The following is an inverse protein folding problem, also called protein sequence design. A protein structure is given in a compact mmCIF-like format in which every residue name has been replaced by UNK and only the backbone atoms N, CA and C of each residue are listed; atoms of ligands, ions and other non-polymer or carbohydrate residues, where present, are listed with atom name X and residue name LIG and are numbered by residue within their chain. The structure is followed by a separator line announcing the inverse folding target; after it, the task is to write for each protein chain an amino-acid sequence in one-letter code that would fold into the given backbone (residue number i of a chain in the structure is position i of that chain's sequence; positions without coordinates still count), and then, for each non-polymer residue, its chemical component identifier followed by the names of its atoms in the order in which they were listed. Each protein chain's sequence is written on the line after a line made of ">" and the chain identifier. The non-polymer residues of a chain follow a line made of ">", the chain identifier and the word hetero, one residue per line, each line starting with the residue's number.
data_IF_059033495558
#
_entry.id   IF_059033495558
#
_cell.length_a   1.000
_cell.length_b   1.000
_cell.length_c   1.000
_cell.angle_alpha   90.00
_cell.angle_beta   90.00
_cell.angle_gamma   90.00
#
_symmetry.space_group_name_H-M   'P 1'
#
loop_
_entity.id
_entity.type
_entity.pdbx_description
1 polymer ?
#
# COMPACT_ATOMS: atom_id res chain seq x y z
N UNK A 1 12.71 -7.53 20.04
CA UNK A 1 13.71 -8.36 19.22
C UNK A 1 14.93 -9.06 19.69
N UNK A 2 14.84 -10.17 19.11
CA UNK A 2 16.11 -11.09 19.83
C UNK A 2 17.30 -10.53 19.22
N UNK A 3 17.46 -9.79 18.29
CA UNK A 3 18.76 -9.21 17.23
C UNK A 3 18.96 -7.51 18.28
N UNK A 4 17.96 -7.32 18.73
CA UNK A 4 18.71 -5.95 19.50
C UNK A 4 19.44 -6.60 21.00
N UNK A 5 19.59 -7.61 21.31
CA UNK A 5 20.54 -8.05 22.16
C UNK A 5 21.47 -8.93 21.76
N UNK A 6 21.72 -9.21 20.38
CA UNK A 6 22.90 -10.04 20.19
C UNK A 6 24.28 -9.26 19.29
N UNK A 7 25.55 -9.40 19.76
CA UNK A 7 26.73 -9.33 18.85
C UNK A 7 26.54 -9.21 17.69
N UNK A 8 27.20 -8.40 16.73
CA UNK A 8 27.53 -8.61 15.12
C UNK A 8 28.12 -10.27 14.91
N UNK A 9 29.00 -10.60 15.92
CA UNK A 9 29.64 -12.08 15.63
C UNK A 9 28.52 -13.25 15.69
N UNK A 10 27.26 -12.96 17.00
CA UNK A 10 26.66 -13.65 17.06
C UNK A 10 25.37 -13.53 15.99
N UNK A 11 24.79 -12.39 15.73
CA UNK A 11 23.56 -12.43 14.42
C UNK A 11 24.50 -12.92 13.24
N UNK A 12 25.68 -13.12 12.59
CA UNK A 12 26.27 -12.86 11.76
C UNK A 12 26.14 -14.98 11.72
N UNK A 13 26.87 -15.42 12.40
CA UNK A 13 26.62 -17.04 12.87
C UNK A 13 25.74 -17.36 12.60
N UNK A 14 24.38 -16.86 13.59
CA UNK A 14 22.89 -17.01 13.66
C UNK A 14 22.10 -17.04 12.40
N UNK A 15 23.04 -16.52 11.25
CA UNK A 15 21.90 -16.28 10.05
C UNK A 15 23.08 -17.09 8.64
N UNK A 16 24.19 -17.83 9.10
CA UNK A 16 25.27 -18.20 8.43
C UNK A 16 25.80 -17.19 7.51
N UNK A 17 26.03 -16.33 8.07
CA UNK A 17 27.23 -14.74 7.47
C UNK A 17 28.35 -14.42 8.08
N UNK A 18 28.71 -13.90 6.91
CA UNK A 18 29.91 -12.89 7.72
C UNK A 18 29.57 -11.75 8.32
N UNK A 19 30.16 -11.20 9.43
CA UNK A 19 30.16 -9.45 10.19
C UNK A 19 30.61 -8.67 8.76
N UNK A 20 31.16 -8.49 7.89
CA UNK A 20 31.15 -7.79 6.90
C UNK A 20 29.87 -7.86 5.99
N UNK A 21 29.09 -9.26 5.82
CA UNK A 21 27.92 -8.93 4.73
C UNK A 21 26.74 -8.68 5.66
N UNK A 22 27.02 -8.74 7.53
CA UNK A 22 26.04 -7.55 8.20
C UNK A 22 26.21 -6.35 8.20
N UNK A 23 27.60 -5.18 8.34
CA UNK A 23 27.73 -4.42 8.37
C UNK A 23 27.26 -3.60 6.50
N UNK A 24 27.70 -4.75 5.21
CA UNK A 24 26.80 -3.97 4.32
C UNK A 24 25.63 -4.28 4.14
N UNK A 25 25.30 -5.16 4.57
CA UNK A 25 23.61 -4.69 5.14
C UNK A 25 22.79 -3.59 5.69
N UNK A 26 23.93 -3.12 7.02
CA UNK A 26 23.31 -1.95 7.67
C UNK A 26 23.27 -0.74 7.08
N UNK A 27 24.54 -0.92 6.02
CA UNK A 27 24.36 0.15 5.01
C UNK A 27 23.57 0.60 3.77
N UNK A 28 22.61 -1.04 3.34
CA UNK A 28 21.79 -0.60 2.36
C UNK A 28 20.55 -0.46 3.01
N UNK A 29 20.08 -0.76 4.11
CA UNK A 29 18.85 -0.18 4.80
C UNK A 29 18.95 0.93 5.51
N UNK A 30 20.50 2.04 5.11
CA UNK A 30 20.35 3.55 5.23
C UNK A 30 20.68 3.62 6.89
N UNK A 31 21.36 2.90 7.53
CA UNK A 31 21.96 2.52 8.95
C UNK A 31 23.53 2.75 8.88
N UNK A 32 24.26 3.87 9.85
CA UNK A 32 25.61 3.52 9.23
C UNK A 32 26.43 2.18 9.95
N UNK A 33 26.23 1.55 10.67
CA UNK A 33 26.44 0.15 11.01
C UNK A 33 25.80 -0.45 12.31
N UNK A 34 25.83 -2.07 12.55
CA UNK A 34 25.40 -2.39 13.23
C UNK A 34 25.28 -2.02 14.55
N UNK A 35 25.96 -1.05 15.44
CA UNK A 35 25.31 -0.54 16.43
C UNK A 35 24.53 0.19 16.71
N UNK A 36 23.82 0.91 15.27
CA UNK A 36 22.69 1.80 14.91
C UNK A 36 22.11 1.16 14.83
N UNK A 37 22.04 0.17 14.01
CA UNK A 37 20.67 -0.73 13.73
C UNK A 37 20.30 -1.23 15.65
N UNK A 38 21.24 -1.83 16.25
CA UNK A 38 21.10 -2.03 17.22
C UNK A 38 19.95 -1.23 18.05
N UNK A 39 20.42 -0.50 17.93
CA UNK A 39 19.73 1.33 18.77
C UNK A 39 18.50 1.48 18.19
N UNK A 40 18.49 1.37 17.06
CA UNK A 40 16.99 1.44 16.44
C UNK A 40 16.11 0.58 16.73
N UNK A 41 16.23 -1.21 16.71
CA UNK A 41 15.55 -2.32 16.81
C UNK A 41 15.30 -2.07 18.36
N UNK A 42 16.43 -1.61 19.31
CA UNK A 42 16.08 -1.13 21.01
C UNK A 42 14.86 -0.35 21.20
N UNK A 43 15.06 0.84 20.76
CA UNK A 43 14.01 1.61 20.65
C UNK A 43 12.77 1.72 20.17
N UNK A 44 12.60 0.71 19.17
CA UNK A 44 11.38 -0.04 18.53
C UNK A 44 10.91 -0.95 19.37
N UNK A 45 11.27 -1.89 19.62
CA UNK A 45 11.55 -3.03 20.94
C UNK A 45 10.63 -2.65 22.15
N UNK A 46 11.51 -0.72 22.85
CA UNK A 46 11.10 -0.37 23.97
C UNK A 46 9.92 0.50 23.73
N UNK A 47 9.41 0.97 22.29
CA UNK A 47 8.16 2.36 22.58
C UNK A 47 6.84 0.66 22.67
N UNK A 48 7.06 -0.90 22.08
CA UNK A 48 6.21 -1.40 22.34
C UNK A 48 5.74 -2.09 23.48
N UNK A 49 4.66 -1.52 23.92
CA UNK A 49 3.92 -2.60 25.06
C UNK A 49 4.17 -3.99 25.38
N UNK A 50 3.98 -4.71 26.51
CA UNK A 50 4.08 -5.99 26.79
C UNK A 50 2.82 -6.44 26.20
N UNK A 51 1.57 -5.76 25.99
CA UNK A 51 0.48 -5.99 25.11
C UNK A 51 0.58 -6.07 23.71
N UNK A 52 1.10 -5.08 23.17
CA UNK A 52 1.75 -5.32 21.78
C UNK A 52 2.25 -6.49 21.49
N UNK A 53 3.32 -7.17 22.30
CA UNK A 53 4.22 -7.94 22.20
C UNK A 53 3.38 -9.10 22.08
N UNK A 54 2.50 -9.46 23.25
CA UNK A 54 1.70 -10.43 23.42
C UNK A 54 0.47 -10.70 22.38
N UNK A 55 -0.33 -9.95 22.12
CA UNK A 55 -0.58 -9.61 20.39
C UNK A 55 0.06 -10.00 19.22
N UNK A 56 0.94 -9.29 19.31
CA UNK A 56 1.90 -9.62 18.05
C UNK A 56 1.81 -11.21 17.88
N UNK A 57 2.25 -12.41 19.07
CA UNK A 57 2.81 -13.40 18.99
C UNK A 57 1.09 -14.27 18.76
N UNK A 58 0.13 -13.55 19.11
CA UNK A 58 -0.84 -14.44 19.30
C UNK A 58 -2.05 -14.04 18.06
N UNK A 59 -1.47 -13.10 17.31
CA UNK A 59 -2.17 -12.87 15.63
C UNK A 59 -2.37 -13.91 14.60
N UNK A 60 -1.41 -14.59 15.00
CA UNK A 60 -1.63 -16.10 13.88
C UNK A 60 -1.88 -16.84 14.41
N UNK A 61 -3.46 -17.39 13.21
CA UNK A 61 -3.84 -18.11 13.71
C UNK A 61 -3.20 -19.42 13.71
N UNK A 62 -3.67 -20.37 14.76
CA UNK A 62 -2.89 -21.71 15.49
C UNK A 62 -4.29 -22.71 15.21
N UNK A 63 -3.44 -23.96 14.63
CA UNK A 63 -4.50 -25.59 14.41
C UNK A 63 -5.48 -25.38 15.58
N UNK A 64 -5.13 -25.37 16.74
CA UNK A 64 -6.48 -24.96 17.74
C UNK A 64 -7.23 -24.01 17.89
N UNK A 65 -7.06 -23.16 17.26
CA UNK A 65 -8.29 -21.98 17.40
C UNK A 65 -9.55 -22.24 17.63
N UNK A 66 -10.16 -21.50 17.80
CA UNK A 66 -11.70 -21.78 17.81
C UNK A 66 -12.64 -20.94 16.91
N UNK A 67 -13.57 -21.30 16.45
CA UNK A 67 -14.02 -20.13 15.58
C UNK A 67 -14.13 -18.34 16.23
N UNK A 68 -14.38 -18.36 17.30
CA UNK A 68 -14.51 -17.30 18.16
C UNK A 68 -12.93 -16.57 18.34
N UNK A 69 -11.87 -17.11 18.34
CA UNK A 69 -10.43 -17.21 18.78
C UNK A 69 -10.39 -16.28 17.29
N UNK A 70 -10.37 -16.95 16.01
CA UNK A 70 -10.01 -16.94 15.07
C UNK A 70 -10.88 -15.49 14.23
N UNK A 71 -12.05 -14.99 14.93
CA UNK A 71 -12.48 -13.76 14.94
C UNK A 71 -12.15 -12.94 15.52
N UNK A 72 -11.70 -13.10 16.49
CA UNK A 72 -10.96 -11.87 17.54
C UNK A 72 -9.53 -11.38 16.51
N UNK A 73 -9.17 -12.69 16.13
CA UNK A 73 -7.35 -12.46 15.94
C UNK A 73 -7.27 -11.73 14.39
N UNK A 74 -8.66 -12.30 13.66
CA UNK A 74 -8.71 -11.73 12.05
C UNK A 74 -9.18 -9.85 12.64
N UNK A 75 -10.02 -9.65 12.90
CA UNK A 75 -10.16 -8.16 13.70
C UNK A 75 -9.36 -7.22 14.27
N UNK A 76 -8.43 -8.27 15.25
CA UNK A 76 -7.20 -7.12 15.98
C UNK A 76 -6.42 -6.84 14.44
N UNK A 77 -5.87 -7.87 13.86
CA UNK A 77 -5.11 -7.27 12.98
C UNK A 77 -5.18 -6.96 11.85
N UNK A 78 -6.46 -6.61 11.50
CA UNK A 78 -6.84 -6.02 10.52
C UNK A 78 -6.87 -4.45 11.33
N UNK A 79 -7.41 -4.56 12.05
CA UNK A 79 -7.46 -3.12 12.75
C UNK A 79 -6.25 -2.21 12.94
N UNK A 80 -5.14 -3.35 13.36
CA UNK A 80 -4.15 -2.96 13.34
C UNK A 80 -3.58 -2.42 12.21
N UNK A 81 -3.55 -3.18 11.25
CA UNK A 81 -3.06 -2.97 9.74
C UNK A 81 -3.49 -1.40 9.33
N UNK A 82 -4.82 -0.90 9.30
CA UNK A 82 -4.96 0.19 9.15
C UNK A 82 -4.56 1.28 10.18
N UNK A 83 -4.23 1.35 11.40
CA UNK A 83 -3.59 2.15 12.48
C UNK A 83 -2.53 2.62 11.92
N UNK A 84 -1.70 1.63 11.71
CA UNK A 84 -0.29 1.13 11.49
C UNK A 84 0.17 1.68 10.09
N UNK A 85 -0.70 1.39 9.00
CA UNK A 85 -0.55 2.42 7.56
C UNK A 85 -0.75 3.42 7.93
N UNK A 86 -2.19 4.56 8.94
CA UNK A 86 -2.38 5.48 8.98
C UNK A 86 -1.14 6.27 9.16
N UNK A 87 -0.10 5.72 10.39
CA UNK A 87 1.21 6.57 10.42
C UNK A 87 2.25 5.87 9.81
N UNK A 88 2.00 5.08 9.02
CA UNK A 88 3.64 5.49 7.85
C UNK A 88 3.40 5.64 6.88
N UNK A 89 2.13 6.80 6.42
CA UNK A 89 1.63 6.86 5.19
C UNK A 89 2.14 8.76 5.42
N UNK A 90 3.34 9.17 4.39
CA UNK A 90 4.00 10.13 4.35
C UNK A 90 2.20 11.14 3.95
N UNK A 91 2.38 12.09 4.48
CA UNK A 91 1.22 13.30 4.36
C UNK A 91 1.86 14.42 3.40
N UNK A 92 2.80 14.55 3.02
CA UNK A 92 3.63 15.43 1.98
C UNK A 92 3.58 14.45 0.71
N UNK A 93 3.86 13.11 0.57
CA UNK A 93 3.44 12.29 -0.49
C UNK A 93 2.18 12.13 -0.82
N UNK A 94 1.21 12.14 -0.06
CA UNK A 94 -0.12 12.01 -0.09
C UNK A 94 -0.53 13.14 -0.53
N UNK A 95 -0.71 14.51 -0.48
CA UNK A 95 -0.51 15.74 -0.87
C UNK A 95 -0.54 16.14 -1.94
N UNK A 96 0.84 15.58 -2.41
CA UNK A 96 1.42 16.14 -3.44
C UNK A 96 0.46 14.99 -4.75
N UNK A 97 0.58 14.10 -4.51
CA UNK A 97 -0.41 12.68 -4.78
C UNK A 97 -1.73 13.08 -5.83
N UNK A 98 -2.81 14.06 -4.34
CA UNK A 98 -3.97 14.44 -4.37
C UNK A 98 -4.09 14.77 -5.48
N UNK A 99 -2.88 16.56 -5.11
CA UNK A 99 -3.32 17.14 -6.00
C UNK A 99 -2.95 17.07 -7.46
N UNK A 100 -2.18 16.25 -7.83
CA UNK A 100 -1.90 15.04 -9.38
C UNK A 100 -2.71 15.20 -9.66
N UNK A 101 -3.84 14.05 -9.17
CA UNK A 101 -4.67 12.96 -9.46
C UNK A 101 -6.30 14.48 -9.70
N UNK A 102 -6.27 15.17 -8.72
CA UNK A 102 -7.04 16.66 -8.78
C UNK A 102 -7.03 17.19 -9.98
N UNK A 103 -5.92 17.43 -10.82
CA UNK A 103 -5.79 18.28 -12.06
C UNK A 103 -5.44 17.34 -12.81
N UNK A 104 -5.66 15.95 -13.32
CA UNK A 104 -5.14 15.06 -13.81
C UNK A 104 -6.78 14.72 -15.10
N UNK A 105 -6.25 14.49 -16.31
CA UNK A 105 -7.11 14.15 -17.66
C UNK A 105 -7.43 13.04 -17.13
N UNK A 106 -6.90 12.09 -16.81
CA UNK A 106 -6.94 11.07 -16.84
C UNK A 106 -6.02 10.05 -15.65
N UNK A 107 -6.77 9.42 -14.74
CA UNK A 107 -5.95 8.55 -13.76
C UNK A 107 -6.18 6.86 -14.06
N UNK A 108 -5.27 6.44 -14.00
CA UNK A 108 -5.74 4.82 -14.72
C UNK A 108 -4.87 4.00 -13.13
N UNK A 109 -5.28 2.55 -12.54
CA UNK A 109 -4.89 2.05 -11.53
C UNK A 109 -4.59 0.99 -11.87
N UNK A 110 -3.09 0.25 -11.82
CA UNK A 110 -2.72 -0.97 -12.58
C UNK A 110 -2.63 -2.10 -11.25
N UNK A 111 -3.14 -2.92 -11.32
CA UNK A 111 -3.03 -4.11 -9.78
C UNK A 111 -3.19 -5.83 -10.24
N UNK A 112 -2.21 -6.62 -9.80
CA UNK A 112 -3.22 -8.12 -10.30
C UNK A 112 -3.55 -8.66 -9.39
N UNK A 113 -4.96 -9.62 -8.87
CA UNK A 113 -5.58 -10.10 -7.90
C UNK A 113 -6.27 -9.52 -6.97
N UNK A 114 -5.61 -9.59 -5.87
CA UNK A 114 -6.58 -8.80 -4.63
C UNK A 114 -6.20 -6.56 -5.12
N UNK A 115 -4.36 -6.95 -5.01
CA UNK A 115 -4.36 -5.52 -5.74
C UNK A 115 -5.32 -4.75 -6.94
N UNK A 116 -5.68 -5.60 -7.83
CA UNK A 116 -6.53 -5.04 -8.68
C UNK A 116 -7.93 -4.71 -8.21
N UNK A 117 -8.19 -5.53 -6.89
CA UNK A 117 -9.91 -4.90 -6.32
C UNK A 117 -9.51 -4.10 -6.14
N UNK A 118 -8.37 -3.87 -4.96
CA UNK A 118 -8.24 -2.57 -4.38
C UNK A 118 -8.07 -0.96 -5.77
N UNK A 119 -7.60 -1.46 -6.75
CA UNK A 119 -7.14 -0.50 -8.20
C UNK A 119 -8.93 0.04 -8.72
N UNK A 120 -9.06 -1.13 -8.60
CA UNK A 120 -10.71 -1.36 -9.09
C UNK A 120 -11.95 -0.49 -8.09
N UNK A 121 -11.51 -0.45 -6.83
CA UNK A 121 -12.33 0.21 -5.71
C UNK A 121 -11.78 2.05 -5.71
N UNK A 122 -10.73 2.10 -6.37
CA UNK A 122 -10.27 3.66 -5.95
C UNK A 122 -10.63 4.62 -7.60
N UNK A 123 -10.93 2.91 -8.42
CA UNK A 123 -11.22 3.56 -10.22
C UNK A 123 -12.75 4.01 -9.63
N UNK A 124 -13.70 3.10 -9.29
CA UNK A 124 -15.38 3.65 -8.78
C UNK A 124 -15.44 4.96 -8.07
N UNK A 125 -14.70 4.94 -6.52
CA UNK A 125 -14.42 6.26 -5.66
C UNK A 125 -14.55 7.58 -6.85
N UNK A 126 -13.01 7.52 -7.83
CA UNK A 126 -12.83 8.30 -8.12
C UNK A 126 -13.63 8.71 -9.62
N UNK A 127 -14.07 7.94 -9.83
CA UNK A 127 -15.32 8.02 -11.25
C UNK A 127 -16.62 8.42 -10.53
N UNK A 128 -17.26 8.14 -9.32
CA UNK A 128 -18.31 9.05 -8.58
C UNK A 128 -18.08 10.16 -8.18
N UNK A 129 -16.85 10.85 -8.29
CA UNK A 129 -16.60 12.30 -8.06
C UNK A 129 -16.21 13.20 -9.75
N UNK A 130 -16.64 12.34 -10.47
CA UNK A 130 -16.64 13.26 -11.79
C UNK A 130 -15.15 12.89 -12.02
N UNK A 131 -14.26 11.89 -11.92
CA UNK A 131 -12.68 12.27 -12.32
C UNK A 131 -12.95 10.75 -13.50
N UNK A 132 -12.05 11.29 -14.91
CA UNK A 132 -12.20 9.93 -15.65
C UNK A 132 -10.56 9.09 -15.19
N UNK A 133 -11.40 8.25 -14.77
CA UNK A 133 -10.71 6.57 -14.28
C UNK A 133 -10.77 5.76 -14.71
N UNK A 134 -9.89 4.67 -14.85
CA UNK A 134 -9.62 3.17 -15.40
C UNK A 134 -8.82 2.06 -14.46
N UNK A 135 -9.31 1.12 -14.27
CA UNK A 135 -8.69 -0.08 -13.34
C UNK A 135 -8.12 -1.25 -14.27
N UNK A 136 -7.23 -1.30 -14.46
CA UNK A 136 -6.80 -2.99 -15.33
C UNK A 136 -6.52 -3.75 -14.19
N UNK A 137 -7.11 -5.27 -14.54
CA UNK A 137 -6.42 -5.97 -13.83
C UNK A 137 -5.82 -7.06 -14.59
N UNK A 138 -5.75 -7.12 -16.07
CA UNK A 138 -5.35 -7.56 -17.02
C UNK A 138 -4.26 -6.49 -17.99
N UNK A 139 -2.94 -7.47 -17.71
CA UNK A 139 -1.62 -6.94 -18.57
C UNK A 139 -1.44 -6.71 -19.31
N UNK A 140 -2.06 -6.90 -20.29
CA UNK A 140 -2.22 -6.71 -21.56
C UNK A 140 -2.87 -5.77 -22.24
N UNK A 141 -4.15 -5.59 -21.37
CA UNK A 141 -4.62 -4.05 -21.56
C UNK A 141 -4.11 -2.80 -20.64
N UNK A 142 -3.23 -3.59 -19.48
CA UNK A 142 -2.71 -2.17 -18.93
C UNK A 142 -1.87 -1.60 -19.50
N UNK A 143 -1.15 -2.35 -20.33
CA UNK A 143 -0.04 -2.06 -20.93
C UNK A 143 -0.31 -1.35 -22.48
N UNK A 144 -1.37 -1.88 -22.54
CA UNK A 144 -1.70 -0.99 -24.44
C UNK A 144 -2.51 0.19 -23.74
N UNK A 145 -3.07 0.41 -22.81
CA UNK A 145 -3.78 1.41 -22.65
C UNK A 145 -2.55 2.54 -21.62
N UNK A 146 -1.45 2.19 -21.10
CA UNK A 146 -0.66 3.03 -20.16
C UNK A 146 0.46 3.35 -21.77
N UNK A 147 0.58 3.19 -22.43
CA UNK A 147 0.95 3.76 -23.71
C UNK A 147 0.53 4.72 -24.42
N UNK A 148 -1.07 5.02 -24.00
CA UNK A 148 -1.72 5.95 -24.50
C UNK A 148 -1.72 7.15 -23.54
N UNK A 149 -1.35 7.27 -22.31
CA UNK A 149 -0.79 8.41 -21.46
C UNK A 149 0.23 9.81 -21.94
N UNK A 150 -0.21 10.69 -21.27
CA UNK A 150 0.59 11.45 -21.33
C UNK A 150 0.99 12.07 -20.03
N UNK A 151 1.60 13.60 -19.94
CA UNK A 151 2.04 14.16 -18.79
C UNK A 151 0.69 14.67 -18.29
N UNK A 152 -0.60 14.92 -18.49
CA UNK A 152 -1.29 15.49 -17.75
C UNK A 152 -2.11 14.16 -17.38
N UNK A 153 -1.55 13.23 -17.35
CA UNK A 153 -2.34 11.68 -16.79
C UNK A 153 -1.20 11.35 -15.32
N UNK A 154 -2.65 10.74 -15.05
CA UNK A 154 -1.67 9.73 -13.46
C UNK A 154 -1.74 8.76 -13.87
N UNK A 155 -0.77 7.72 -13.55
CA UNK A 155 -0.72 6.15 -13.39
C UNK A 155 -0.17 5.84 -11.82
N UNK A 156 -1.15 4.62 -11.15
CA UNK A 156 -0.87 4.65 -10.00
C UNK A 156 -1.24 2.78 -9.95
N UNK A 157 0.40 2.14 -9.58
CA UNK A 157 1.10 0.74 -9.43
C UNK A 157 0.07 0.19 -8.04
N UNK A 158 -0.36 -0.93 -8.15
CA UNK A 158 -0.41 -1.30 -6.92
C UNK A 158 -0.39 -2.60 -6.48
N UNK A 159 0.72 -2.97 -5.77
CA UNK A 159 1.81 -4.21 -5.25
C UNK A 159 1.84 -4.35 -3.88
N UNK A 160 1.66 -5.30 -2.96
CA UNK A 160 1.99 -5.61 -1.65
C UNK A 160 3.33 -5.34 -1.63
N UNK A 161 4.07 -6.73 -2.42
CA UNK A 161 5.44 -7.03 -2.25
C UNK A 161 5.91 -5.64 -3.00
N UNK A 162 5.32 -5.02 -3.53
CA UNK A 162 6.31 -3.95 -4.85
C UNK A 162 7.16 -4.27 -6.14
N UNK A 163 7.07 -5.83 -6.25
CA UNK A 163 7.93 -6.79 -7.06
C UNK A 163 7.23 -7.40 -8.00
N UNK A 164 5.73 -7.53 -8.28
CA UNK A 164 4.98 -7.96 -9.37
C UNK A 164 5.47 -6.98 -10.65
N UNK A 165 5.84 -7.95 -11.52
CA UNK A 165 6.68 -7.50 -12.52
C UNK A 165 5.54 -7.03 -14.07
N UNK A 166 4.75 -7.54 -13.97
CA UNK A 166 2.90 -6.65 -14.74
C UNK A 166 3.10 -5.67 -14.42
N UNK A 167 3.06 -5.44 -12.93
CA UNK A 167 2.51 -4.09 -12.19
C UNK A 167 3.36 -2.53 -12.64
N UNK A 168 5.23 -3.53 -12.50
CA UNK A 168 6.16 -2.72 -12.58
C UNK A 168 6.58 -2.55 -13.98
N UNK A 169 6.29 -3.29 -15.00
CA UNK A 169 6.11 -2.71 -16.51
C UNK A 169 5.00 -1.83 -17.06
N UNK A 170 4.39 -1.84 -16.48
CA UNK A 170 3.03 -1.80 -17.00
C UNK A 170 2.99 0.03 -16.40
N UNK A 171 3.43 0.49 -15.60
CA UNK A 171 4.02 1.73 -14.50
C UNK A 171 5.17 2.12 -15.70
N UNK A 172 6.22 1.62 -15.73
CA UNK A 172 7.10 1.76 -16.39
C UNK A 172 6.85 2.75 -17.55
N UNK A 173 6.17 1.75 -18.79
CA UNK A 173 5.34 2.47 -19.72
C UNK A 173 4.81 3.67 -19.59
N UNK A 174 3.72 3.87 -19.02
CA UNK A 174 3.33 5.27 -17.95
C UNK A 174 4.18 6.15 -18.16
N UNK A 175 5.26 5.97 -17.12
CA UNK A 175 6.64 7.08 -16.83
C UNK A 175 7.18 7.21 -18.18
N UNK A 176 7.37 6.51 -19.17
CA UNK A 176 7.77 6.69 -20.36
C UNK A 176 7.53 7.57 -21.18
N UNK A 177 5.52 7.49 -20.93
CA UNK A 177 5.21 8.57 -21.45
C UNK A 177 4.83 9.85 -21.17
N UNK A 178 5.66 10.06 -19.85
CA UNK A 178 5.45 11.38 -19.21
C UNK A 178 4.68 11.49 -18.31
N UNK A 179 3.42 10.47 -17.75
CA UNK A 179 2.65 10.33 -16.60
C UNK A 179 2.67 10.43 -15.31
N UNK A 180 2.30 11.01 -14.87
CA UNK A 180 2.65 11.06 -13.33
C UNK A 180 2.84 9.98 -12.39
N UNK A 181 3.72 8.84 -11.88
CA UNK A 181 3.87 7.76 -11.56
C UNK A 181 3.62 7.67 -9.75
N UNK A 182 2.70 6.89 -9.35
CA UNK A 182 2.89 6.54 -8.10
C UNK A 182 2.29 4.99 -7.79
N UNK A 183 3.23 4.83 -6.70
CA UNK A 183 3.24 3.57 -6.08
C UNK A 183 2.32 3.32 -4.95
N UNK A 184 1.56 2.40 -4.74
CA UNK A 184 0.46 1.86 -3.42
C UNK A 184 1.42 0.43 -3.02
N UNK A 185 2.43 0.61 -2.14
CA UNK A 185 3.46 -0.63 -1.79
C UNK A 185 3.42 -1.07 -0.03
N UNK A 186 3.76 -2.22 0.07
CA UNK A 186 4.21 -2.55 1.49
C UNK A 186 5.68 -2.41 1.58
N UNK A 187 6.55 -2.51 0.66
CA UNK A 187 7.72 -2.44 0.96
C UNK A 187 8.42 -1.30 0.26
N UNK A 188 9.36 -0.23 1.34
CA UNK A 188 10.31 0.96 0.63
C UNK A 188 10.83 -0.10 0.39
N UNK A 189 11.74 0.77 -1.02
CA UNK A 189 12.99 0.54 -1.35
C UNK A 189 12.46 -0.68 -2.94
N UNK A 190 11.66 -1.20 -2.53
CA UNK A 190 11.39 -2.17 -4.20
C UNK A 190 10.63 -1.57 -4.95
N UNK A 191 11.15 -2.42 -6.40
CA UNK A 191 11.31 -2.12 -7.37
C UNK A 191 9.99 -0.75 -8.22
N UNK A 192 8.74 -1.37 -7.41
CA UNK A 192 7.80 -0.28 -7.93
C UNK A 192 8.10 1.01 -7.36
N UNK A 193 8.27 0.42 -5.93
CA UNK A 193 9.04 1.96 -5.36
C UNK A 193 9.71 3.21 -5.83
N UNK A 194 10.76 2.37 -6.25
CA UNK A 194 11.92 3.06 -7.12
C UNK A 194 11.95 3.54 -8.45
N UNK A 195 10.57 3.11 -8.67
CA UNK A 195 10.45 3.56 -10.31
C UNK A 195 9.26 4.79 -10.36
N UNK A 196 8.37 4.82 -9.18
CA UNK A 196 7.77 5.66 -9.05
C UNK A 196 7.96 7.31 -9.18
N UNK A 197 7.39 8.01 -8.66
CA UNK A 197 7.49 9.29 -8.91
C UNK A 197 7.20 9.60 -7.56
N UNK A 198 5.72 8.97 -7.07
CA UNK A 198 5.65 9.05 -5.32
C UNK A 198 5.24 8.29 -5.11
N UNK A 199 5.72 7.52 -3.53
CA UNK A 199 5.29 6.73 -3.28
C UNK A 199 4.19 6.31 -1.63
N UNK A 200 3.48 5.88 -1.83
CA UNK A 200 2.58 5.65 -0.30
C UNK A 200 2.66 4.54 0.15
N UNK A 201 3.42 4.25 1.08
CA UNK A 201 3.28 2.93 1.95
C UNK A 201 2.66 2.62 3.14
N UNK A 202 2.20 1.31 2.59
CA UNK A 202 0.99 0.53 3.42
C UNK A 202 1.95 -0.44 4.73
N UNK A 203 1.04 -0.28 6.07
CA UNK A 203 2.14 -1.47 7.07
C UNK A 203 1.35 -2.76 6.97
N UNK A 204 1.18 -3.40 6.74
CA UNK A 204 0.68 -4.81 6.79
C UNK A 204 1.01 -5.91 7.03
N UNK A 205 1.03 -7.09 7.82
CA UNK A 205 1.65 -7.93 7.80
C UNK A 205 0.68 -9.01 7.65
N UNK A 206 1.44 -10.27 6.61
CA UNK A 206 0.58 -11.25 6.10
C UNK A 206 1.24 -12.30 6.81
N UNK A 207 0.69 -13.33 7.48
CA UNK A 207 0.53 -14.31 7.97
C UNK A 207 0.16 -15.78 7.23
N UNK A 208 1.01 -16.85 7.29
CA UNK A 208 0.56 -18.33 6.82
C UNK A 208 -0.97 -18.07 6.45
N UNK A 209 -1.42 -18.08 6.87
CA UNK A 209 -3.26 -18.08 6.63
C UNK A 209 -3.88 -16.79 5.78
N UNK A 210 -2.94 -16.00 5.83
CA UNK A 210 -3.47 -14.27 5.30
C UNK A 210 -2.25 -14.13 4.48
N UNK A 211 -1.74 -14.96 3.85
CA UNK A 211 -0.98 -14.95 2.89
C UNK A 211 -1.65 -14.74 1.59
N UNK A 212 -0.86 -13.93 0.61
CA UNK A 212 -1.89 -13.87 -0.87
C UNK A 212 -3.02 -12.73 -0.63
N UNK A 213 -2.16 -11.65 -0.18
CA UNK A 213 -3.22 -10.05 -0.09
C UNK A 213 -4.16 -10.37 0.71
N UNK A 214 -4.77 -10.96 2.01
CA UNK A 214 -6.06 -10.85 3.09
C UNK A 214 -6.05 -9.89 3.46
N UNK A 215 -4.70 -9.66 4.45
CA UNK A 215 -4.59 -8.33 5.13
C UNK A 215 -3.76 -7.58 4.46
N UNK A 216 -2.89 -7.41 3.87
CA UNK A 216 -2.83 -6.60 2.87
C UNK A 216 -4.03 -5.50 2.00
N UNK A 217 -4.80 -5.71 1.93
CA UNK A 217 -5.76 -4.87 1.49
C UNK A 217 -6.61 -4.07 1.76
N UNK A 218 -6.96 -4.54 3.37
CA UNK A 218 -7.07 -3.59 4.00
C UNK A 218 -6.58 -2.52 4.60
N UNK A 219 -5.30 -2.33 4.42
CA UNK A 219 -4.10 -2.08 4.44
C UNK A 219 -3.87 -1.02 3.01
N UNK A 220 -4.02 -1.01 1.94
CA UNK A 220 -4.26 -0.46 0.54
C UNK A 220 -5.82 0.43 0.28
N UNK A 221 -6.43 -0.49 1.06
CA UNK A 221 -7.93 0.19 1.27
C UNK A 221 -8.01 1.32 1.68
N UNK A 222 -7.11 1.43 3.12
CA UNK A 222 -7.19 2.88 3.66
C UNK A 222 -6.35 4.03 3.18
N UNK A 223 -5.53 3.45 2.13
CA UNK A 223 -4.41 4.61 1.68
C UNK A 223 -5.56 4.93 0.73
N UNK A 224 -6.64 4.43 -0.13
CA UNK A 224 -7.40 4.48 -1.06
C UNK A 224 -8.58 5.40 -0.85
N UNK A 225 -8.66 5.18 0.61
CA UNK A 225 -9.97 6.06 0.95
C UNK A 225 -9.09 7.42 1.51
N UNK A 226 -8.23 7.59 2.06
CA UNK A 226 -7.59 8.99 2.14
C UNK A 226 -7.13 9.57 0.65
N UNK A 227 -6.72 9.03 -0.14
CA UNK A 227 -6.81 9.29 -1.11
C UNK A 227 -8.15 10.05 -2.10
N UNK A 228 -8.92 8.91 -1.92
CA UNK A 228 -10.48 9.29 -2.58
C UNK A 228 -11.19 10.62 -1.90
N UNK A 229 -11.41 10.11 -0.28
CA UNK A 229 -11.28 11.68 0.66
C UNK A 229 -10.87 13.11 0.33
N UNK A 230 -9.54 12.92 0.40
CA UNK A 230 -8.46 13.96 -0.05
C UNK A 230 -8.65 15.17 -1.48
N UNK A 231 -8.71 13.79 -2.74
CA UNK A 231 -9.15 14.17 -3.72
C UNK A 231 -10.64 15.07 -3.42
N UNK A 232 -11.77 14.34 -3.24
CA UNK A 232 -12.86 15.46 -3.05
C UNK A 232 -13.00 16.37 -2.35
N UNK A 233 -12.68 16.16 -1.22
CA UNK A 233 -12.25 17.56 -0.73
C UNK A 233 -11.22 18.58 -1.58
N UNK A 234 -10.96 18.87 -2.21
CA UNK A 234 -9.74 19.32 -2.64
C UNK A 234 -10.22 19.68 -4.31
N UNK A 235 -11.64 18.87 -5.06
CA UNK A 235 -12.70 19.43 -5.48
C UNK A 235 -13.83 19.71 -5.45
N UNK A 236 -13.66 20.12 -3.95
CA UNK A 236 -15.42 19.97 -3.13
C UNK A 236 -16.51 20.13 -4.21
N UNK A 237 -16.90 21.06 -4.48
CA UNK A 237 -18.08 21.79 -5.54
C UNK A 237 -18.58 20.62 -6.66
N UNK A 238 -17.85 20.50 -7.27
CA UNK A 238 -17.53 19.15 -8.33
C UNK A 238 -17.47 18.06 -7.59
N UNK A 239 -17.31 17.89 -6.51
CA UNK A 239 -17.46 16.41 -6.11
C UNK A 239 -19.14 16.03 -5.07
N UNK A 240 -19.14 17.35 -4.82
CA UNK A 240 -20.66 17.15 -4.31
C UNK A 240 -21.72 16.99 -5.44
N UNK A 241 -21.90 17.94 -6.50
CA UNK A 241 -22.43 17.78 -7.41
C UNK A 241 -22.61 16.74 -8.03
N UNK A 242 -21.49 15.54 -8.51
CA UNK A 242 -21.05 14.18 -8.94
C UNK A 242 -21.54 13.28 -8.13
N UNK A 243 -21.48 13.67 -6.76
CA UNK A 243 -21.89 12.32 -5.99
C UNK A 243 -23.13 12.36 -5.78
N UNK A 244 -24.08 13.76 -5.65
CA UNK A 244 -25.49 14.02 -6.08
C UNK A 244 -26.19 13.20 -6.88
N UNK A 245 -25.42 13.12 -8.54
CA UNK A 245 -25.92 13.09 -9.58
C UNK A 245 -25.64 11.62 -9.74
N UNK A 246 -24.83 11.14 -9.53
CA UNK A 246 -24.94 9.72 -9.06
C UNK A 246 -25.47 8.96 -8.16
N UNK A 247 -26.03 9.33 -7.56
CA UNK A 247 -26.52 8.98 -6.38
C UNK A 247 -28.26 8.90 -6.70
N UNK A 248 -28.74 10.13 -7.63
CA UNK A 248 -30.14 10.29 -8.18
C UNK A 248 -30.40 9.28 -8.91
N UNK A 249 -28.76 8.63 -9.94
CA UNK A 249 -29.25 7.90 -11.24
C UNK A 249 -29.62 6.71 -10.64
N UNK A 250 -28.93 6.18 -9.27
CA UNK A 250 -29.03 4.69 -8.56
C UNK A 250 -30.31 4.55 -8.52
N UNK A 251 -30.96 5.81 -7.74
CA UNK A 251 -31.95 5.48 -7.09
C UNK A 251 -33.31 5.67 -7.95
N UNK A 252 -32.80 6.13 -9.44
CA UNK A 252 -34.10 6.04 -10.23
C UNK A 252 -34.41 4.69 -10.29
N UNK A 253 -33.61 3.44 -10.81
CA UNK A 253 -33.22 2.38 -11.00
C UNK A 253 -34.16 1.38 -9.85
N UNK A 254 -34.33 1.94 -8.83
CA UNK A 254 -34.45 1.01 -7.83
C UNK A 254 -36.43 1.13 -7.45
N UNK A 255 -36.83 2.62 -8.55
CA UNK A 255 -38.40 3.21 -8.37
C UNK A 255 -38.92 2.57 -9.68
N UNK A 256 -37.96 1.57 -10.76
CA UNK A 256 -38.47 0.96 -12.07
C UNK A 256 -39.10 -0.52 -11.54
N UNK A 257 -38.83 -1.00 -10.37
CA UNK A 257 -39.75 -2.30 -10.36
C UNK A 257 -40.37 -2.17 -9.32
#
# INVERSE_FOLDING_TARGET
>A
SKVAGMTISALAEAVSTSETTVIRFCREIGVKGYAQLRLALAVEAGARTREDIRSEESADIAEGDDIASVVEKIAYADARSVADTAKALSLSELSAVVTRIAGASRTEVYGVGASGIVGTDLQQKLHRIGLVSFAFTDPHQAVASATLLDATSVAIGVSHSGSTTDTIDTLRVAKQRGATTVAITNVPGSALAELADYTLLTAARETTFRAGATGSRLAQLTVVDCLFVAVAQQTFDRSITALEETRQAAHMRNRSE
#
